data_IF_841447144413
#
_entry.id   IF_841447144413
#
_cell.length_a   1.000
_cell.length_b   1.000
_cell.length_c   1.000
_cell.angle_alpha   90.00
_cell.angle_beta   90.00
_cell.angle_gamma   90.00
#
_symmetry.space_group_name_H-M   'P 1'
#
loop_
_entity.id
_entity.type
_entity.pdbx_description
1 polymer ?
#
# COMPACT_ATOMS: atom_id res chain seq x y z
N UNK A 1 -24.23 0.84 2.55
CA UNK A 1 -23.49 -0.49 1.94
C UNK A 1 -21.91 0.01 1.45
N UNK A 2 -21.08 -0.87 1.56
CA UNK A 2 -19.52 -0.35 1.61
C UNK A 2 -19.53 -0.37 -0.26
N UNK A 3 -19.02 0.59 -0.71
CA UNK A 3 -19.03 0.82 -2.35
C UNK A 3 -17.54 0.58 -2.65
N UNK A 4 -16.93 0.18 -4.08
CA UNK A 4 -16.00 0.22 -4.67
C UNK A 4 -14.88 1.03 -4.48
N UNK A 5 -15.57 2.72 -4.14
CA UNK A 5 -14.98 3.79 -3.93
C UNK A 5 -13.99 3.29 -2.30
N UNK A 6 -15.06 3.14 -1.41
CA UNK A 6 -14.47 3.19 -0.09
C UNK A 6 -13.77 2.21 0.10
N UNK A 7 -13.97 0.89 -0.44
CA UNK A 7 -12.94 -0.60 -0.64
C UNK A 7 -11.00 -0.01 -1.30
N UNK A 8 -11.55 1.33 -2.62
CA UNK A 8 -10.28 1.38 -3.10
C UNK A 8 -9.48 2.49 -2.17
N UNK A 9 -10.63 3.45 -1.75
CA UNK A 9 -9.69 4.01 -0.09
C UNK A 9 -8.57 3.23 0.70
N UNK A 10 -9.58 2.13 1.45
CA UNK A 10 -9.01 1.30 2.00
C UNK A 10 -7.88 0.13 1.79
N UNK A 11 -7.50 0.12 0.10
CA UNK A 11 -6.40 -0.26 -0.52
C UNK A 11 -5.22 0.74 -0.38
N UNK A 12 -5.73 1.36 -0.63
CA UNK A 12 -4.48 2.78 -0.50
C UNK A 12 -3.80 3.04 0.67
N UNK A 13 -5.03 3.37 1.92
CA UNK A 13 -4.64 3.28 3.13
C UNK A 13 -3.81 2.30 3.64
N UNK A 14 -4.34 1.09 3.19
CA UNK A 14 -3.40 -0.13 3.71
C UNK A 14 -2.05 -0.17 2.82
N UNK A 15 -1.80 0.41 1.56
CA UNK A 15 -0.55 0.57 0.83
C UNK A 15 0.50 1.16 1.44
N UNK A 16 -0.08 2.59 1.83
CA UNK A 16 0.29 3.35 2.49
C UNK A 16 0.99 2.88 3.65
N UNK A 17 0.31 2.70 4.69
CA UNK A 17 0.80 1.87 6.05
C UNK A 17 1.82 1.06 5.73
N UNK A 18 1.84 -0.04 4.45
CA UNK A 18 2.77 -0.86 4.68
C UNK A 18 4.27 -0.23 3.76
N UNK A 19 3.96 0.58 3.33
CA UNK A 19 5.26 1.58 2.65
C UNK A 19 5.85 2.37 3.70
N UNK A 20 5.28 2.97 4.23
CA UNK A 20 5.54 3.75 5.91
C UNK A 20 6.16 2.63 6.81
N UNK A 21 5.37 1.52 6.71
CA UNK A 21 6.06 0.60 7.94
C UNK A 21 7.44 0.20 7.77
N UNK A 22 7.74 -0.56 5.96
CA UNK A 22 8.96 -0.62 5.85
C UNK A 22 10.26 0.05 5.69
N UNK A 23 9.32 1.65 5.73
CA UNK A 23 10.09 2.95 5.27
C UNK A 23 10.97 2.69 7.03
N UNK A 24 10.05 2.90 7.69
CA UNK A 24 10.23 2.93 9.39
C UNK A 24 11.06 1.76 9.73
N UNK A 25 11.06 0.69 9.55
CA UNK A 25 11.55 -0.58 9.69
C UNK A 25 12.86 -0.49 8.31
N UNK A 26 13.21 0.36 7.80
CA UNK A 26 14.84 0.52 7.32
C UNK A 26 15.51 1.55 8.22
N UNK A 27 14.52 2.75 8.52
CA UNK A 27 15.54 4.10 9.27
C UNK A 27 16.13 3.26 10.56
N UNK A 28 14.86 2.56 11.73
CA UNK A 28 15.46 1.62 12.40
C UNK A 28 16.56 0.73 12.12
N UNK A 29 16.37 -0.56 11.41
CA UNK A 29 17.50 -1.78 11.47
C UNK A 29 18.36 -2.01 10.47
N UNK A 30 18.06 -0.87 10.01
CA UNK A 30 19.09 -1.43 8.23
C UNK A 30 19.90 -0.12 7.45
N UNK A 31 20.17 1.39 8.38
CA UNK A 31 20.70 1.98 7.87
C UNK A 31 22.04 2.36 7.29
N UNK A 32 22.63 1.32 7.44
CA UNK A 32 23.77 1.28 7.03
C UNK A 32 24.00 0.15 5.81
N UNK A 33 22.85 -0.70 5.78
CA UNK A 33 23.13 -1.92 4.35
C UNK A 33 22.16 -1.71 3.35
N UNK A 34 21.56 -0.30 3.35
CA UNK A 34 20.29 -0.15 2.44
C UNK A 34 19.03 -0.89 2.50
N UNK A 35 18.46 -1.00 1.30
CA UNK A 35 17.12 -1.72 1.59
C UNK A 35 17.19 -3.45 1.55
N UNK A 36 16.66 -3.57 2.39
CA UNK A 36 16.74 -5.40 2.70
C UNK A 36 16.02 -5.69 1.63
N UNK A 37 15.88 -7.13 1.04
CA UNK A 37 14.57 -7.46 -0.11
C UNK A 37 13.29 -7.81 0.50
N UNK A 38 13.08 -8.13 1.63
CA UNK A 38 11.63 -7.89 2.23
C UNK A 38 11.21 -6.64 2.35
N UNK A 39 12.07 -5.04 2.62
CA UNK A 39 11.92 -4.51 2.12
C UNK A 39 11.12 -3.67 0.71
N UNK A 40 12.30 -4.42 0.11
CA UNK A 40 11.65 -3.78 -1.52
C UNK A 40 10.68 -4.78 -1.84
N UNK A 41 10.13 -5.99 -1.45
CA UNK A 41 8.99 -6.64 -1.58
C UNK A 41 7.68 -6.12 -0.89
N UNK A 42 8.21 -5.24 0.25
CA UNK A 42 6.98 -4.80 0.83
C UNK A 42 6.35 -3.24 0.34
N UNK A 43 7.27 -2.41 -0.66
CA UNK A 43 7.41 -1.86 -0.84
C UNK A 43 6.83 -1.64 -2.36
N UNK A 44 7.02 -3.10 -2.97
CA UNK A 44 6.42 -3.76 -4.30
C UNK A 44 4.99 -3.94 -3.82
N UNK A 45 4.67 -4.51 -2.69
CA UNK A 45 3.29 -4.94 -2.41
C UNK A 45 2.60 -3.74 -2.22
N UNK A 46 2.82 -2.62 -1.46
CA UNK A 46 2.65 -1.64 -0.92
C UNK A 46 1.72 -0.28 -2.34
N UNK A 47 3.04 -0.45 -3.02
CA UNK A 47 2.43 0.54 -4.39
C UNK A 47 1.40 -0.85 -5.39
N UNK A 48 1.83 -2.21 -5.34
CA UNK A 48 0.86 -2.58 -5.81
C UNK A 48 -0.69 -2.40 -5.66
N UNK A 49 -0.91 -2.71 -3.79
CA UNK A 49 -2.05 -2.25 -3.76
C UNK A 49 -2.79 -1.02 -4.22
N UNK A 50 -1.83 0.26 -4.12
CA UNK A 50 -2.32 1.43 -4.25
C UNK A 50 -2.77 1.60 -6.36
N UNK A 51 -2.06 1.24 -6.96
CA UNK A 51 -2.29 0.66 -8.24
C UNK A 51 -3.41 -0.15 -8.49
N UNK A 52 -3.91 -1.33 -7.52
CA UNK A 52 -4.99 -2.05 -7.57
C UNK A 52 -6.06 -1.06 -6.99
N UNK A 53 -5.96 -0.08 -5.91
CA UNK A 53 -7.15 0.83 -6.02
C UNK A 53 -7.44 1.60 -6.89
N UNK A 54 -6.70 1.97 -7.92
CA UNK A 54 -7.12 2.78 -9.05
C UNK A 54 -7.99 2.42 -9.61
N UNK A 55 -8.48 1.78 -9.72
CA UNK A 55 -9.98 0.83 -11.10
C UNK A 55 -10.63 0.87 -10.05
N UNK A 56 -10.70 0.48 -8.56
CA UNK A 56 -11.81 0.61 -7.68
C UNK A 56 -12.33 2.03 -7.44
N UNK A 57 -11.96 2.81 -7.47
CA UNK A 57 -12.31 4.31 -7.10
C UNK A 57 -12.90 4.52 -8.38
N UNK A 58 -12.57 4.38 -9.56
CA UNK A 58 -12.90 4.82 -10.70
C UNK A 58 -14.29 3.79 -10.92
N UNK A 59 -14.35 2.65 -10.29
CA UNK A 59 -15.94 2.16 -10.51
C UNK A 59 -16.89 3.03 -9.39
N UNK A 60 -16.58 3.60 -8.71
CA UNK A 60 -17.29 4.66 -7.77
C UNK A 60 -18.42 4.23 -6.64
N UNK A 61 -19.56 4.24 -6.74
CA UNK A 61 -20.78 3.98 -6.07
C UNK A 61 -21.21 2.59 -5.97
N UNK A 62 -20.93 1.61 -7.10
CA UNK A 62 -21.28 0.62 -7.00
C UNK A 62 -20.74 -0.49 -6.02
N UNK A 63 -21.88 -1.45 -5.21
CA UNK A 63 -21.07 -1.99 -4.03
C UNK A 63 -20.57 -2.57 -4.43
N UNK A 64 -19.18 -2.93 -3.23
CA UNK A 64 -18.20 -3.61 -3.26
C UNK A 64 -18.18 -5.06 -3.51
#
# INVERSE_FOLDING_TARGET
MITKRHLGYAFIAAGLLVIVGVLAANLIGARDAGFGPLQLIGLAAGMGLIVMAIPLIKLGDKPA
#
